data_IF_263096960065
#
_entry.id   IF_263096960065
#
_cell.length_a   1.000
_cell.length_b   1.000
_cell.length_c   1.000
_cell.angle_alpha   90.00
_cell.angle_beta   90.00
_cell.angle_gamma   90.00
#
_symmetry.space_group_name_H-M   'P 1'
#
loop_
_entity.id
_entity.type
_entity.pdbx_description
1 polymer ?
#
# COMPACT_ATOMS: atom_id res chain seq x y z
N UNK A 1 3.67 -31.36 -4.49
CA UNK A 1 4.54 -29.88 -4.11
C UNK A 1 3.56 -30.08 -2.94
N UNK A 2 4.00 -29.92 -1.83
CA UNK A 2 3.90 -29.96 -0.17
C UNK A 2 3.28 -28.19 -0.33
N UNK A 3 2.39 -27.28 -0.21
CA UNK A 3 1.91 -26.31 0.34
C UNK A 3 2.38 -25.96 1.43
N UNK A 4 3.56 -24.79 1.03
CA UNK A 4 4.29 -24.24 2.23
C UNK A 4 3.29 -23.73 3.33
N UNK A 5 3.26 -24.01 4.45
CA UNK A 5 2.05 -23.90 5.48
C UNK A 5 2.13 -22.33 5.51
N UNK A 6 0.89 -21.31 5.80
CA UNK A 6 1.02 -20.01 5.56
C UNK A 6 0.70 -19.43 6.78
N UNK A 7 1.96 -19.38 7.78
CA UNK A 7 1.82 -18.05 8.89
C UNK A 7 0.73 -17.29 8.77
N UNK A 8 0.20 -16.52 9.93
CA UNK A 8 -0.48 -15.91 10.09
C UNK A 8 0.29 -14.42 10.09
N UNK A 9 0.39 -13.66 9.46
CA UNK A 9 0.91 -12.16 9.81
C UNK A 9 1.17 -11.82 11.08
N UNK A 10 0.22 -11.69 11.66
CA UNK A 10 -0.59 -11.65 13.29
C UNK A 10 -0.76 -12.81 13.81
N UNK A 11 -0.15 -12.05 15.38
CA UNK A 11 -0.93 -13.60 16.35
C UNK A 11 -2.02 -13.00 16.77
N UNK A 12 -3.11 -13.46 16.16
CA UNK A 12 -4.57 -13.67 16.92
C UNK A 12 -4.43 -13.96 18.66
N UNK A 13 -4.80 -12.37 19.35
CA UNK A 13 -5.52 -12.81 20.75
C UNK A 13 -6.54 -12.85 21.34
N UNK A 14 -6.70 -13.31 22.29
CA UNK A 14 -8.11 -13.79 22.77
C UNK A 14 -9.03 -12.81 22.89
N UNK A 15 -8.36 -11.19 22.88
CA UNK A 15 -9.66 -10.25 23.77
C UNK A 15 -9.91 -9.54 22.50
N UNK A 16 -9.15 -10.46 20.97
CA UNK A 16 -10.19 -9.59 19.59
C UNK A 16 -11.87 -9.86 19.15
N UNK A 17 -12.55 -9.14 19.52
CA UNK A 17 -14.05 -9.67 18.56
C UNK A 17 -13.84 -9.38 17.45
N UNK A 18 -14.61 -10.41 16.93
CA UNK A 18 -14.79 -10.73 15.29
C UNK A 18 -15.82 -9.80 15.16
N UNK A 19 -15.82 -8.61 14.12
CA UNK A 19 -16.48 -7.70 13.86
C UNK A 19 -17.25 -8.37 12.59
N UNK A 20 -16.67 -8.60 11.69
CA UNK A 20 -17.06 -8.68 10.30
C UNK A 20 -16.57 -9.95 9.62
N UNK A 21 -16.29 -11.06 8.88
CA UNK A 21 -16.34 -12.09 8.12
C UNK A 21 -16.29 -11.16 6.39
N UNK A 22 -15.52 -11.34 5.64
CA UNK A 22 -15.91 -10.72 3.79
C UNK A 22 -15.53 -11.55 3.48
N UNK A 23 -15.53 -12.47 2.43
CA UNK A 23 -15.28 -13.63 1.44
C UNK A 23 -15.29 -12.93 0.66
N UNK A 24 -13.82 -13.15 -0.58
CA UNK A 24 -13.32 -12.71 -1.25
C UNK A 24 -14.51 -12.67 -3.21
N UNK A 25 -15.54 -13.66 -3.00
CA UNK A 25 -16.40 -13.75 -3.90
C UNK A 25 -17.46 -12.63 -3.74
N UNK A 26 -17.64 -11.98 -2.45
CA UNK A 26 -18.74 -10.89 -1.80
C UNK A 26 -17.78 -9.62 -2.63
N UNK A 27 -16.75 -9.38 -2.34
CA UNK A 27 -15.49 -8.14 -3.19
C UNK A 27 -15.75 -8.13 -4.13
N UNK A 28 -15.66 -9.51 -5.34
CA UNK A 28 -15.37 -9.57 -6.43
C UNK A 28 -16.46 -8.88 -7.08
N UNK A 29 -18.00 -8.74 -6.52
CA UNK A 29 -18.81 -8.28 -6.98
C UNK A 29 -19.34 -6.79 -6.91
N UNK A 30 -18.46 -5.69 -5.88
CA UNK A 30 -18.25 -4.52 -5.51
C UNK A 30 -18.14 -3.69 -6.89
N UNK A 31 -18.85 -2.52 -7.25
CA UNK A 31 -18.93 -1.63 -8.28
C UNK A 31 -18.66 -0.42 -7.91
N UNK A 32 -17.89 0.73 -7.96
CA UNK A 32 -18.32 1.76 -7.37
C UNK A 32 -17.84 3.08 -8.50
N UNK A 33 -18.70 3.36 -9.72
CA UNK A 33 -18.66 3.66 -11.16
C UNK A 33 -18.22 5.46 -11.13
N UNK A 34 -18.55 5.76 -10.08
CA UNK A 34 -18.72 7.30 -10.11
C UNK A 34 -17.34 7.99 -8.97
N UNK A 35 -16.15 7.92 -9.73
CA UNK A 35 -15.32 8.64 -8.26
C UNK A 35 -14.53 9.90 -9.46
N UNK A 36 -14.31 10.84 -8.51
CA UNK A 36 -14.06 11.64 -9.63
C UNK A 36 -12.42 12.19 -9.13
N UNK A 37 -11.93 12.73 -10.33
CA UNK A 37 -10.77 13.30 -10.25
C UNK A 37 -10.09 13.91 -9.12
N UNK A 38 -9.07 13.37 -8.86
CA UNK A 38 -8.12 13.80 -7.63
C UNK A 38 -7.62 15.00 -7.86
N UNK A 39 -7.73 16.35 -6.58
CA UNK A 39 -7.20 17.32 -6.36
C UNK A 39 -6.17 17.80 -5.53
N UNK A 40 -5.03 17.63 -6.10
CA UNK A 40 -3.85 17.53 -5.51
C UNK A 40 -3.70 18.82 -4.23
N UNK A 41 -3.16 18.44 -3.56
CA UNK A 41 -3.26 19.28 -2.11
C UNK A 41 -1.38 19.99 -2.00
N UNK A 42 -0.71 18.96 -2.18
CA UNK A 42 0.86 19.31 -2.14
C UNK A 42 1.93 18.80 -2.61
N UNK A 43 2.93 18.74 -3.25
CA UNK A 43 3.89 18.21 -4.01
C UNK A 43 5.14 18.21 -3.34
N UNK A 44 6.04 16.96 -2.73
CA UNK A 44 6.96 16.98 -1.73
C UNK A 44 8.25 16.31 -2.60
N UNK A 45 9.42 16.39 -2.61
CA UNK A 45 10.32 15.54 -2.53
C UNK A 45 11.07 16.38 -3.90
N UNK A 46 11.84 15.41 -4.13
CA UNK A 46 12.65 15.41 -6.08
C UNK A 46 12.87 13.97 -6.52
N UNK A 47 12.92 14.05 -8.36
CA UNK A 47 13.28 13.17 -8.92
C UNK A 47 14.40 13.04 -9.72
N UNK A 48 15.38 12.44 -9.98
CA UNK A 48 16.33 12.15 -10.52
C UNK A 48 15.97 11.99 -12.10
N UNK A 49 16.27 12.10 -13.56
CA UNK A 49 16.07 11.86 -14.47
C UNK A 49 16.27 10.21 -14.80
N UNK A 50 15.30 10.05 -15.61
CA UNK A 50 15.56 8.27 -16.38
C UNK A 50 16.70 8.57 -17.34
N UNK A 51 17.62 7.36 -16.77
CA UNK A 51 18.55 7.18 -18.33
C UNK A 51 18.30 6.44 -19.31
N UNK A 52 17.27 6.58 -20.14
CA UNK A 52 17.03 6.12 -21.47
C UNK A 52 17.70 5.39 -21.83
N UNK A 53 19.20 5.55 -21.87
CA UNK A 53 19.85 3.54 -22.53
C UNK A 53 19.48 2.34 -21.87
N UNK A 54 19.00 2.30 -20.45
CA UNK A 54 18.05 1.34 -20.08
C UNK A 54 17.06 0.67 -20.95
N UNK A 55 16.26 1.42 -22.22
CA UNK A 55 15.22 1.24 -22.33
C UNK A 55 15.90 0.35 -23.86
N UNK A 56 17.49 0.18 -24.19
CA UNK A 56 17.69 -0.52 -25.39
C UNK A 56 18.89 -1.96 -24.79
N UNK A 57 18.36 -2.07 -23.13
CA UNK A 57 18.98 -3.13 -22.90
C UNK A 57 17.90 -4.30 -23.25
N UNK A 58 19.17 -5.59 -23.97
CA UNK A 58 18.67 -7.01 -24.06
C UNK A 58 19.33 -7.94 -23.61
N UNK A 59 19.11 -9.19 -23.98
CA UNK A 59 19.46 -10.26 -23.86
C UNK A 59 20.97 -10.55 -24.65
N UNK A 60 21.17 -9.81 -25.35
CA UNK A 60 22.65 -10.20 -26.04
C UNK A 60 23.78 -8.61 -25.67
N UNK A 61 22.96 -7.43 -24.77
CA UNK A 61 23.65 -6.50 -24.61
C UNK A 61 22.76 -6.21 -22.99
N UNK A 62 23.51 -7.10 -22.52
CA UNK A 62 22.92 -7.10 -20.80
C UNK A 62 24.03 -6.23 -20.02
N UNK A 63 23.22 -5.67 -19.00
CA UNK A 63 24.27 -4.86 -17.82
C UNK A 63 23.81 -5.44 -16.40
N UNK A 64 24.94 -5.76 -15.94
CA UNK A 64 25.23 -6.16 -14.25
C UNK A 64 24.43 -5.22 -13.18
N UNK A 65 23.40 -6.21 -12.55
CA UNK A 65 22.77 -5.01 -11.52
C UNK A 65 23.87 -4.57 -10.34
N UNK A 66 24.07 -3.80 -10.21
CA UNK A 66 25.01 -2.90 -9.46
C UNK A 66 24.20 -2.62 -7.98
N UNK A 67 24.44 -2.91 -6.70
CA UNK A 67 24.70 -2.52 -5.65
C UNK A 67 24.31 -0.78 -5.23
N UNK A 68 23.23 -0.52 -4.82
CA UNK A 68 23.61 1.12 -4.84
C UNK A 68 22.41 1.57 -3.33
N UNK A 69 23.49 2.08 -2.69
CA UNK A 69 22.93 2.19 -0.89
C UNK A 69 22.28 3.29 -1.29
N UNK A 70 20.92 3.59 -0.88
CA UNK A 70 20.27 4.39 -0.45
C UNK A 70 19.12 4.36 0.30
N UNK A 71 18.89 5.57 1.30
CA UNK A 71 18.08 5.73 2.19
C UNK A 71 16.48 5.08 1.58
N UNK A 72 15.75 4.50 1.89
CA UNK A 72 14.31 4.22 1.31
C UNK A 72 13.61 4.46 2.64
N UNK A 73 12.89 5.39 2.39
CA UNK A 73 11.61 5.45 3.52
C UNK A 73 10.63 4.99 3.42
N UNK A 74 10.24 4.04 4.74
CA UNK A 74 8.79 3.07 4.89
C UNK A 74 8.24 3.60 5.59
N UNK A 75 7.63 5.18 6.01
CA UNK A 75 6.98 5.77 6.67
C UNK A 75 5.65 5.45 6.78
N UNK A 76 4.56 4.98 7.89
CA UNK A 76 3.58 4.85 7.55
C UNK A 76 2.59 6.16 8.04
N UNK A 77 1.51 5.97 7.76
CA UNK A 77 0.29 7.06 7.55
C UNK A 77 0.81 8.34 8.84
N UNK A 78 -0.01 7.50 10.14
CA UNK A 78 0.35 8.28 11.35
C UNK A 78 1.72 8.62 11.79
N UNK A 79 3.01 7.96 10.71
CA UNK A 79 4.16 8.91 11.48
C UNK A 79 4.55 9.39 10.28
N UNK A 80 4.07 10.25 9.37
CA UNK A 80 4.02 11.18 8.36
C UNK A 80 3.19 12.50 8.55
N UNK A 81 4.32 13.76 9.22
CA UNK A 81 4.27 14.86 9.03
C UNK A 81 3.15 15.87 8.53
N UNK A 82 3.11 15.21 7.08
CA UNK A 82 2.37 16.26 6.69
C UNK A 82 1.29 15.58 6.47
N UNK A 83 0.71 14.17 6.42
CA UNK A 83 -0.71 13.71 6.64
C UNK A 83 -1.27 14.54 7.67
N UNK A 84 -0.10 14.36 9.02
CA UNK A 84 -0.57 14.75 10.41
C UNK A 84 -1.44 16.62 10.48
N UNK A 85 -0.67 17.44 9.50
CA UNK A 85 -1.25 18.88 9.43
C UNK A 85 -2.28 18.68 8.38
N UNK A 86 -2.03 17.76 7.78
CA UNK A 86 -3.33 18.11 6.48
C UNK A 86 -4.67 17.24 7.60
N UNK A 87 -4.76 16.53 8.10
CA UNK A 87 -5.53 15.59 8.93
C UNK A 87 -5.99 16.79 9.86
N UNK A 88 -5.71 17.90 10.35
CA UNK A 88 -6.32 19.23 10.98
C UNK A 88 -7.11 19.99 10.15
N UNK A 89 -7.56 20.03 8.98
CA UNK A 89 -8.39 20.70 7.90
C UNK A 89 -8.89 20.15 7.08
N UNK A 90 -8.21 18.85 6.24
CA UNK A 90 -8.98 18.49 5.48
C UNK A 90 -8.91 16.79 5.52
N UNK A 91 -10.72 15.79 4.91
CA UNK A 91 -10.06 15.19 4.93
C UNK A 91 -10.67 14.21 6.42
N UNK A 92 -11.36 12.36 5.96
CA UNK A 92 -11.64 11.96 7.40
C UNK A 92 -10.94 10.54 7.40
N UNK A 93 -10.27 10.69 6.05
CA UNK A 93 -9.58 9.17 5.33
C UNK A 93 -8.19 9.14 5.29
N UNK A 94 -7.25 8.64 5.88
CA UNK A 94 -6.21 8.88 5.47
C UNK A 94 -5.35 7.54 5.60
N UNK A 95 -4.33 7.31 3.94
CA UNK A 95 -3.68 6.26 3.77
C UNK A 95 -2.53 6.64 2.86
N UNK A 96 -1.61 5.50 2.83
CA UNK A 96 -0.83 5.71 1.54
C UNK A 96 -1.20 4.76 0.77
N UNK A 97 -0.15 4.66 -0.89
CA UNK A 97 -0.77 4.25 -2.17
C UNK A 97 -0.22 2.77 -1.45
N UNK A 98 0.71 2.49 -0.68
CA UNK A 98 0.37 1.05 -0.54
C UNK A 98 -0.51 0.07 0.12
N UNK A 99 -0.93 0.97 0.92
CA UNK A 99 -2.35 0.55 1.63
C UNK A 99 -3.62 0.55 1.00
N UNK A 100 -3.72 1.53 0.12
CA UNK A 100 -4.68 1.47 -0.67
C UNK A 100 -4.81 0.54 -2.06
N UNK A 101 -3.26 0.23 -2.42
CA UNK A 101 -3.01 -0.68 -3.38
C UNK A 101 -3.80 -2.44 -3.36
N UNK A 102 -3.05 -2.34 -1.55
CA UNK A 102 -3.52 -3.19 -1.03
C UNK A 102 -4.73 -4.13 -0.57
N UNK A 103 -5.60 -2.49 -0.74
CA UNK A 103 -6.73 -2.98 -0.53
C UNK A 103 -7.69 -3.33 -1.57
N UNK A 104 -7.55 -2.49 -2.70
CA UNK A 104 -7.86 -2.70 -3.98
C UNK A 104 -7.81 -4.01 -4.54
N UNK A 105 -6.06 -4.25 -4.38
CA UNK A 105 -5.96 -5.85 -5.03
C UNK A 105 -6.37 -7.14 -4.00
N UNK A 106 -7.30 -7.00 -3.18
CA UNK A 106 -6.61 -8.22 -1.97
C UNK A 106 -7.63 -9.61 -2.22
N UNK A 107 -8.41 -8.95 -3.68
CA UNK A 107 -8.92 -10.31 -3.91
C UNK A 107 -7.92 -11.31 -4.48
N UNK A 108 -6.54 -10.99 -4.88
CA UNK A 108 -5.78 -11.70 -5.59
C UNK A 108 -4.54 -12.07 -4.59
N UNK A 109 -5.01 -12.11 -3.18
CA UNK A 109 -4.13 -12.13 -2.50
C UNK A 109 -4.05 -13.53 -2.11
N UNK A 110 -3.01 -14.36 -1.53
CA UNK A 110 -2.36 -15.32 -0.90
C UNK A 110 -1.68 -15.53 0.16
N UNK A 111 -1.20 -14.68 0.44
CA UNK A 111 0.21 -14.97 1.97
C UNK A 111 -1.10 -13.76 2.82
N UNK A 112 -0.90 -14.09 4.01
CA UNK A 112 -1.03 -13.21 5.26
C UNK A 112 -0.73 -11.65 4.87
N UNK A 113 -1.72 -10.90 5.07
CA UNK A 113 -1.44 -9.51 5.61
C UNK A 113 -2.47 -8.77 6.72
N UNK A 114 -2.18 -7.69 7.37
CA UNK A 114 -2.85 -7.08 8.20
C UNK A 114 -2.46 -5.60 7.83
N UNK A 115 -3.94 -4.92 8.11
CA UNK A 115 -3.44 -3.29 8.31
C UNK A 115 -4.17 -2.92 9.49
N UNK A 116 -3.86 -1.70 10.18
CA UNK A 116 -3.93 -1.42 11.51
C UNK A 116 -4.90 0.13 11.26
N UNK A 117 -5.95 -0.23 11.49
CA UNK A 117 -7.12 1.27 11.17
C UNK A 117 -7.38 1.85 12.76
N UNK A 118 -6.87 2.96 13.13
CA UNK A 118 -7.03 3.90 13.98
C UNK A 118 -8.19 4.69 14.08
N UNK A 119 -9.35 4.59 14.73
CA UNK A 119 -10.56 5.77 14.14
C UNK A 119 -10.43 6.46 15.76
N UNK A 120 -10.62 7.74 15.41
CA UNK A 120 -10.42 8.78 16.11
C UNK A 120 -12.21 9.33 15.45
N UNK A 121 -12.84 9.18 17.29
CA UNK A 121 -14.30 10.08 16.84
C UNK A 121 -13.90 11.30 17.44
N UNK A 122 -14.62 12.17 17.03
CA UNK A 122 -14.28 13.44 17.09
C UNK A 122 -15.36 13.93 18.62
#
# INVERSE_FOLDING_TARGET
QQAKQREPSVRVREDWQVIEEIPFTSLSKLSLPSISEPHELSVWGSLEYYDKRFDRISTKSEKKLTMINRLIHKITTTKDPVIRQICKTHGNVFATDAIISTLMCCTRSVYPWDIVVDVKLK
#
